data_IF_171670581796
#
_entry.id   IF_171670581796
#
_cell.length_a   1.000
_cell.length_b   1.000
_cell.length_c   1.000
_cell.angle_alpha   90.00
_cell.angle_beta   90.00
_cell.angle_gamma   90.00
#
_symmetry.space_group_name_H-M   'P 1'
#
loop_
_entity.id
_entity.type
_entity.pdbx_description
1 polymer ?
#
# COMPACT_ATOMS: atom_id res chain seq x y z
N UNK A 1 3.89 16.42 14.25
CA UNK A 1 2.79 15.40 14.46
C UNK A 1 1.27 16.12 14.99
N UNK A 2 0.94 15.10 14.73
CA UNK A 2 -0.73 15.09 14.36
C UNK A 2 -1.38 15.31 15.69
N UNK A 3 -0.95 15.51 17.08
CA UNK A 3 -1.45 15.31 18.36
C UNK A 3 -2.95 15.03 18.60
N UNK A 4 -3.79 16.06 18.04
CA UNK A 4 -5.28 16.20 18.17
C UNK A 4 -5.95 15.39 17.83
N UNK A 5 -5.63 14.80 16.76
CA UNK A 5 -6.10 13.98 15.55
C UNK A 5 -5.90 12.22 16.62
N UNK A 6 -4.94 12.05 16.68
CA UNK A 6 -4.00 10.82 17.10
C UNK A 6 -4.87 10.54 19.00
N UNK A 7 -4.95 11.84 19.56
CA UNK A 7 -5.95 11.60 20.73
C UNK A 7 -7.40 11.31 20.88
N UNK A 8 -7.94 12.33 19.97
CA UNK A 8 -9.31 11.76 19.25
C UNK A 8 -9.59 9.92 19.11
N UNK A 9 -8.56 9.50 18.11
CA UNK A 9 -8.98 8.35 17.84
C UNK A 9 -8.36 7.20 18.92
N UNK A 10 -7.50 7.78 20.17
CA UNK A 10 -7.07 6.69 21.09
C UNK A 10 -8.64 6.71 21.72
N UNK A 11 -8.96 7.89 21.80
CA UNK A 11 -10.38 8.22 22.44
C UNK A 11 -11.10 6.85 22.25
N UNK A 12 -11.32 6.76 20.57
CA UNK A 12 -12.40 5.99 19.82
C UNK A 12 -12.31 4.66 20.31
N UNK A 13 -10.90 4.20 20.50
CA UNK A 13 -10.55 3.03 20.21
C UNK A 13 -10.10 2.96 21.96
N UNK A 14 -10.49 3.33 23.04
CA UNK A 14 -10.85 2.96 24.32
C UNK A 14 -8.90 2.98 24.71
N UNK A 15 -7.89 3.45 24.18
CA UNK A 15 -6.56 3.43 24.50
C UNK A 15 -6.27 4.36 25.58
N UNK A 16 -5.35 4.30 26.42
CA UNK A 16 -4.74 5.19 27.16
C UNK A 16 -3.81 6.15 26.63
N UNK A 17 -3.20 5.13 25.74
CA UNK A 17 -1.74 6.10 24.89
C UNK A 17 -1.19 5.61 23.78
N UNK A 18 -0.39 6.24 22.71
CA UNK A 18 0.30 5.41 21.68
C UNK A 18 1.63 5.85 22.15
N UNK A 19 2.18 4.76 22.62
CA UNK A 19 4.10 4.49 22.74
C UNK A 19 4.85 4.12 21.76
N UNK A 20 4.95 5.20 21.02
CA UNK A 20 5.83 5.19 19.98
C UNK A 20 7.36 4.86 20.18
N UNK A 21 8.07 3.67 19.34
CA UNK A 21 9.53 3.32 20.29
C UNK A 21 10.25 3.07 18.12
N UNK A 22 11.41 3.86 18.92
CA UNK A 22 12.31 3.17 17.26
C UNK A 22 13.56 3.64 18.36
N UNK A 23 14.77 2.67 17.17
CA UNK A 23 15.92 2.23 17.29
C UNK A 23 16.23 1.94 16.15
N UNK A 24 17.12 3.04 15.60
CA UNK A 24 17.99 2.73 14.07
C UNK A 24 17.58 2.78 13.47
N UNK A 25 15.86 3.50 13.01
CA UNK A 25 15.45 3.34 11.94
C UNK A 25 14.08 2.02 11.13
N UNK A 26 14.46 1.26 12.55
CA UNK A 26 13.88 0.17 12.52
C UNK A 26 11.81 0.06 12.56
N UNK A 27 11.66 1.17 12.82
CA UNK A 27 10.29 1.26 13.33
C UNK A 27 9.59 2.73 12.21
N UNK A 28 9.45 2.33 11.00
CA UNK A 28 8.95 3.68 10.22
C UNK A 28 7.21 4.41 10.32
N UNK A 29 6.97 3.91 11.28
CA UNK A 29 5.54 4.22 11.43
C UNK A 29 6.11 5.24 12.82
N UNK A 30 6.55 5.01 13.71
CA UNK A 30 6.70 5.50 14.75
C UNK A 30 7.74 7.05 14.48
N UNK A 31 8.05 6.98 13.08
CA UNK A 31 9.11 8.17 12.81
C UNK A 31 8.54 8.58 11.93
N UNK A 32 7.37 8.45 10.68
CA UNK A 32 6.37 9.04 10.57
C UNK A 32 5.54 10.33 11.45
N UNK A 33 4.71 9.52 12.30
CA UNK A 33 3.85 9.66 13.55
C UNK A 33 5.11 10.84 14.30
N UNK A 34 6.08 10.88 14.35
CA UNK A 34 7.02 11.49 15.04
C UNK A 34 7.43 13.37 14.01
N UNK A 35 6.83 12.58 13.26
CA UNK A 35 7.57 13.84 12.15
C UNK A 35 9.10 13.56 12.35
N UNK A 36 9.81 12.77 12.34
CA UNK A 36 11.22 11.82 12.32
C UNK A 36 12.13 11.47 11.36
N UNK A 37 10.77 11.21 10.12
CA UNK A 37 11.34 10.53 9.24
C UNK A 37 12.71 10.56 8.39
N UNK A 38 13.04 11.98 8.73
CA UNK A 38 14.58 12.53 7.93
C UNK A 38 15.81 12.37 8.66
N UNK A 39 15.55 12.37 10.31
CA UNK A 39 16.31 12.29 10.96
C UNK A 39 17.02 10.91 11.47
N UNK A 40 18.60 11.36 11.20
CA UNK A 40 19.80 10.49 11.85
C UNK A 40 19.83 9.97 13.09
N UNK A 41 18.71 8.97 13.30
CA UNK A 41 18.88 8.72 14.73
C UNK A 41 19.10 7.18 15.36
N UNK A 42 20.53 6.91 16.26
CA UNK A 42 21.12 5.40 16.39
C UNK A 42 20.74 5.28 17.62
N UNK A 43 20.24 5.91 18.36
CA UNK A 43 19.75 5.64 19.94
C UNK A 43 18.12 5.48 20.03
N UNK A 44 18.11 4.30 21.15
CA UNK A 44 16.37 4.18 21.47
C UNK A 44 15.70 5.75 21.97
N UNK A 45 14.87 5.79 21.12
CA UNK A 45 13.76 6.50 21.66
C UNK A 45 12.72 6.64 22.11
N UNK A 46 11.52 6.92 23.11
CA UNK A 46 10.11 6.69 23.19
C UNK A 46 9.39 8.34 23.01
N UNK A 47 8.20 8.12 22.60
CA UNK A 47 7.43 9.18 22.21
C UNK A 47 6.35 8.54 23.23
N UNK A 48 5.48 8.32 24.50
CA UNK A 48 3.89 7.99 24.74
C UNK A 48 3.29 9.44 24.73
N UNK A 49 2.03 9.70 23.99
CA UNK A 49 1.00 10.49 23.37
C UNK A 49 0.06 9.69 24.01
N UNK A 50 -0.63 10.37 24.87
CA UNK A 50 -1.66 9.93 25.91
C UNK A 50 -3.08 10.65 25.32
N UNK A 51 -3.66 10.33 25.67
CA UNK A 51 -5.31 10.52 25.28
C UNK A 51 -6.07 12.17 25.37
N UNK A 52 -5.14 12.46 26.65
CA UNK A 52 -4.73 13.70 26.93
C UNK A 52 -3.84 14.04 27.09
N UNK A 53 -3.55 15.57 27.06
CA UNK A 53 -2.25 16.12 27.91
C UNK A 53 -0.83 16.20 26.63
N UNK A 54 -0.28 16.62 26.75
CA UNK A 54 0.97 16.69 26.12
C UNK A 54 1.69 15.05 25.82
N UNK A 55 2.23 14.97 24.27
CA UNK A 55 3.77 13.81 24.70
C UNK A 55 4.66 14.20 25.41
N UNK A 56 5.04 12.79 25.94
CA UNK A 56 5.99 13.05 26.65
C UNK A 56 7.32 11.75 25.92
N UNK A 57 8.35 12.45 25.77
CA UNK A 57 9.57 12.30 25.25
C UNK A 57 10.81 11.46 26.27
N UNK A 58 11.53 10.30 26.00
CA UNK A 58 12.48 9.98 26.44
C UNK A 58 13.36 9.44 25.47
N UNK A 59 14.88 10.39 25.67
CA UNK A 59 15.73 10.59 24.56
C UNK A 59 16.71 10.50 25.39
N UNK A 60 17.67 10.22 24.08
CA UNK A 60 19.05 9.63 24.40
C UNK A 60 20.13 11.01 24.77
N UNK A 61 20.75 11.22 25.68
CA UNK A 61 21.49 12.44 25.64
C UNK A 61 22.56 12.99 24.64
N UNK A 62 23.00 12.23 23.37
CA UNK A 62 23.97 12.65 22.94
C UNK A 62 23.08 12.68 21.31
N UNK A 63 21.37 12.67 21.15
CA UNK A 63 20.37 12.63 20.35
C UNK A 63 20.00 13.85 20.30
N UNK A 64 19.79 14.70 21.27
CA UNK A 64 18.97 15.79 21.69
C UNK A 64 18.97 16.99 20.51
N UNK A 65 19.72 17.06 19.59
CA UNK A 65 19.63 17.99 18.22
C UNK A 65 18.28 17.26 17.19
N UNK A 66 18.34 16.16 17.43
CA UNK A 66 17.29 15.69 16.41
C UNK A 66 15.31 16.00 17.04
N UNK A 67 15.30 16.54 18.41
CA UNK A 67 14.34 16.30 19.51
C UNK A 67 14.10 18.17 19.70
N UNK A 68 14.90 18.89 19.36
CA UNK A 68 14.89 20.21 19.62
C UNK A 68 13.44 20.86 19.52
N UNK A 69 12.47 20.71 18.26
CA UNK A 69 11.31 21.05 18.02
C UNK A 69 10.27 19.95 18.07
N UNK A 70 10.63 18.54 19.22
CA UNK A 70 9.14 17.96 19.47
C UNK A 70 8.46 19.02 20.12
N UNK A 71 7.02 18.87 20.23
CA UNK A 71 6.01 18.81 20.81
C UNK A 71 5.78 17.96 22.00
N UNK A 72 5.99 18.43 23.78
CA UNK A 72 5.82 18.18 24.72
C UNK A 72 6.83 18.06 25.60
N UNK A 73 7.03 17.15 26.49
CA UNK A 73 8.34 17.30 27.18
C UNK A 73 8.88 15.97 27.19
N UNK A 74 10.31 16.92 26.93
CA UNK A 74 11.41 15.49 26.86
C UNK A 74 12.21 15.25 28.24
N UNK A 75 12.49 14.38 28.57
CA UNK A 75 13.13 13.21 29.70
C UNK A 75 14.46 12.93 28.74
N UNK A 76 15.63 13.01 29.46
CA UNK A 76 16.97 12.60 28.91
C UNK A 76 17.55 11.18 29.77
N UNK A 77 17.91 10.79 28.77
CA UNK A 77 18.71 9.31 29.67
C UNK A 77 19.86 8.95 29.02
N UNK A 78 20.93 8.27 29.32
CA UNK A 78 22.45 7.85 28.78
C UNK A 78 22.76 5.82 29.45
N UNK A 79 22.67 5.93 30.48
CA UNK A 79 22.93 4.91 30.88
C UNK A 79 21.52 4.09 30.54
N UNK A 80 21.99 2.46 30.86
CA UNK A 80 20.18 1.28 30.35
C UNK A 80 20.07 1.79 31.53
N UNK A 81 20.43 1.87 33.18
CA UNK A 81 19.68 1.76 34.39
C UNK A 81 18.40 3.14 34.41
N UNK A 82 19.48 4.49 34.18
CA UNK A 82 18.74 5.51 33.69
C UNK A 82 17.21 5.27 32.73
N UNK A 83 17.85 4.36 31.53
CA UNK A 83 16.63 4.42 30.63
C UNK A 83 15.60 3.25 31.31
N UNK A 84 15.49 2.43 32.25
CA UNK A 84 14.58 1.67 32.88
C UNK A 84 13.97 2.56 33.86
N UNK A 85 14.44 3.33 34.71
CA UNK A 85 13.79 4.21 35.41
C UNK A 85 12.88 4.85 35.24
N UNK A 86 13.45 5.93 33.82
CA UNK A 86 12.47 6.56 32.92
C UNK A 86 11.59 6.10 32.48
N UNK A 87 11.43 4.51 32.07
CA UNK A 87 10.92 4.14 31.47
C UNK A 87 9.31 4.16 32.37
N UNK A 88 9.82 3.21 33.15
CA UNK A 88 8.83 3.36 34.29
C UNK A 88 8.12 4.80 35.02
N UNK A 89 8.67 5.39 34.87
CA UNK A 89 8.27 7.01 35.11
C UNK A 89 7.29 7.47 34.07
N UNK A 90 7.68 7.35 32.62
CA UNK A 90 6.76 7.57 31.64
C UNK A 90 5.54 6.52 31.68
N UNK A 91 5.51 5.18 31.76
CA UNK A 91 4.24 4.66 31.89
C UNK A 91 3.48 4.67 33.20
N UNK A 92 4.13 5.44 34.48
CA UNK A 92 3.32 5.45 35.50
C UNK A 92 1.84 5.49 35.65
N UNK A 93 1.48 6.36 34.83
CA UNK A 93 -0.49 6.75 34.94
C UNK A 93 -1.07 5.99 33.73
N UNK A 94 -0.48 5.46 33.13
CA UNK A 94 -1.43 4.27 32.05
C UNK A 94 -1.06 2.70 32.14
N UNK A 95 -2.42 2.31 31.75
CA UNK A 95 -2.56 1.12 31.89
C UNK A 95 -2.81 0.05 30.98
N UNK A 96 -3.27 1.14 29.24
CA UNK A 96 -3.10 0.41 28.21
C UNK A 96 -1.94 1.24 27.33
N UNK A 97 -1.55 0.60 26.59
CA UNK A 97 -1.14 1.19 25.53
C UNK A 97 -0.87 0.68 24.22
N UNK A 98 -0.63 1.55 22.65
CA UNK A 98 -0.98 0.90 21.49
C UNK A 98 0.84 0.67 21.58
N UNK A 99 1.25 0.22 20.45
CA UNK A 99 2.37 -0.26 19.65
C UNK A 99 2.76 -0.95 19.02
N UNK A 100 3.60 -0.51 17.85
CA UNK A 100 4.10 -1.34 16.15
C UNK A 100 4.11 -2.76 16.98
N UNK A 101 3.32 -3.51 17.10
CA UNK A 101 3.20 -4.69 17.27
C UNK A 101 1.83 -5.71 16.87
N UNK A 102 2.55 -6.74 16.39
CA UNK A 102 0.81 -7.60 15.82
C UNK A 102 0.99 -8.88 16.49
N UNK A 103 0.03 -9.26 17.46
CA UNK A 103 -0.29 -10.74 17.76
C UNK A 103 0.15 -11.79 16.62
N UNK A 104 0.80 -12.67 17.36
CA UNK A 104 1.15 -13.91 16.29
C UNK A 104 1.52 -13.90 15.17
N UNK A 105 1.94 -12.29 14.90
CA UNK A 105 2.45 -11.78 13.34
C UNK A 105 1.23 -11.65 12.83
N UNK A 106 0.05 -12.28 12.91
CA UNK A 106 -0.82 -11.87 11.79
C UNK A 106 -0.74 -10.42 10.93
N UNK A 107 -0.09 -9.66 11.00
CA UNK A 107 -0.35 -8.11 10.03
C UNK A 107 1.14 -7.77 10.13
N UNK A 108 2.52 -8.53 9.87
CA UNK A 108 3.90 -8.23 10.35
C UNK A 108 4.26 -6.92 9.24
N UNK A 109 3.43 -6.59 8.81
CA UNK A 109 3.78 -4.91 8.31
C UNK A 109 3.36 -3.85 9.39
N UNK A 110 2.85 -3.77 10.66
CA UNK A 110 2.47 -3.23 11.84
C UNK A 110 3.96 -4.12 12.94
N UNK A 111 4.25 -5.04 12.98
CA UNK A 111 5.38 -5.12 13.50
C UNK A 111 6.65 -5.10 13.54
N UNK A 112 6.61 -3.85 14.19
CA UNK A 112 8.09 -2.57 14.22
C UNK A 112 8.63 -2.51 15.38
N UNK A 113 7.77 -3.13 16.56
CA UNK A 113 8.65 -3.27 18.23
C UNK A 113 9.15 -4.52 18.22
N UNK A 114 10.40 -4.77 18.57
CA UNK A 114 10.84 -6.11 18.91
C UNK A 114 10.49 -6.61 20.48
N UNK A 115 10.95 -8.12 20.42
CA UNK A 115 10.42 -8.21 21.63
C UNK A 115 10.42 -8.52 22.89
N UNK A 116 11.58 -8.11 23.08
CA UNK A 116 12.55 -8.02 24.27
C UNK A 116 11.96 -6.32 24.84
N UNK A 117 11.93 -5.31 23.90
CA UNK A 117 11.13 -4.09 24.10
C UNK A 117 9.68 -4.13 25.14
N UNK A 118 9.05 -5.36 23.65
CA UNK A 118 7.82 -5.48 24.31
C UNK A 118 7.53 -6.32 25.76
N UNK A 119 8.56 -6.75 26.19
CA UNK A 119 8.56 -7.88 27.31
C UNK A 119 9.20 -6.78 28.54
N UNK A 120 9.97 -5.63 28.24
CA UNK A 120 10.39 -4.85 28.87
C UNK A 120 9.54 -3.77 29.25
N UNK A 121 8.44 -3.52 28.31
CA UNK A 121 7.56 -2.53 28.58
C UNK A 121 6.07 -3.28 29.45
N UNK A 122 5.93 -4.35 29.35
CA UNK A 122 4.93 -5.09 29.81
C UNK A 122 5.35 -5.76 31.57
N UNK A 123 6.40 -5.62 31.94
CA UNK A 123 7.15 -5.67 32.97
C UNK A 123 6.66 -5.01 33.87
N UNK A 124 6.16 -3.59 33.33
CA UNK A 124 5.50 -2.10 34.19
C UNK A 124 4.45 -2.79 34.57
N UNK A 125 3.50 -3.62 34.36
CA UNK A 125 2.29 -3.75 34.30
C UNK A 125 1.82 -3.39 33.46
N UNK A 126 1.76 -3.03 32.06
CA UNK A 126 1.07 -1.89 31.29
C UNK A 126 0.86 -2.73 30.03
N UNK A 127 -0.61 -3.23 30.17
CA UNK A 127 -1.24 -4.25 28.81
C UNK A 127 -0.87 -3.62 27.57
N UNK A 128 0.09 -4.45 26.52
CA UNK A 128 0.56 -3.75 25.13
C UNK A 128 -0.38 -4.24 24.20
N UNK A 129 -1.29 -3.59 23.18
CA UNK A 129 -2.49 -3.74 22.14
C UNK A 129 -1.88 -3.55 21.25
N UNK A 130 -1.68 -3.96 19.80
CA UNK A 130 -1.31 -3.37 18.62
C UNK A 130 -1.80 -2.02 18.15
N UNK A 131 -1.08 -1.41 17.51
CA UNK A 131 -1.19 -0.40 16.88
C UNK A 131 -1.84 0.27 15.49
N UNK A 132 -2.41 -1.32 15.12
CA UNK A 132 -2.78 -1.45 13.71
C UNK A 132 -4.14 -0.57 13.22
N UNK A 133 -5.18 -0.47 14.10
CA UNK A 133 -6.22 0.28 13.67
C UNK A 133 -5.59 1.95 14.24
N UNK A 134 -5.19 2.08 14.81
CA UNK A 134 -4.66 3.28 15.20
C UNK A 134 -3.49 3.71 13.95
N UNK A 135 -2.26 3.28 13.23
CA UNK A 135 -1.54 3.62 12.48
C UNK A 135 -2.59 3.75 11.12
N UNK A 136 -3.14 2.63 10.72
CA UNK A 136 -4.46 2.97 9.52
C UNK A 136 -4.59 4.63 9.59
N UNK A 137 -5.88 4.30 11.14
CA UNK A 137 -6.90 5.96 10.76
C UNK A 137 -5.83 7.52 10.83
N UNK A 138 -4.00 6.81 11.17
CA UNK A 138 -3.52 8.40 11.02
C UNK A 138 -2.48 8.41 9.67
N UNK A 139 -2.10 7.19 9.27
CA UNK A 139 -1.26 7.16 8.01
C UNK A 139 -1.83 7.08 6.75
N UNK A 140 -3.50 6.50 6.44
CA UNK A 140 -3.28 5.84 5.53
C UNK A 140 -4.54 6.45 4.80
N UNK A 141 -5.41 7.54 6.15
CA UNK A 141 -6.50 8.38 5.84
C UNK A 141 -5.99 9.31 5.00
N UNK A 142 -6.13 9.61 3.77
CA UNK A 142 -6.21 11.18 3.27
C UNK A 142 -6.72 11.83 2.83
N UNK A 143 -6.12 13.39 3.24
CA UNK A 143 -6.66 14.43 3.68
C UNK A 143 -7.64 14.81 1.85
N UNK A 144 -8.40 16.12 1.98
CA UNK A 144 -8.74 16.32 1.03
C UNK A 144 -7.76 16.92 -0.35
N UNK A 145 -6.58 17.50 0.01
CA UNK A 145 -5.45 17.50 -0.27
C UNK A 145 -4.99 16.17 -1.93
N UNK A 146 -4.32 15.08 -0.85
CA UNK A 146 -4.09 13.91 -1.02
C UNK A 146 -5.22 13.32 -2.01
N UNK A 147 -6.52 13.17 -1.66
CA UNK A 147 -7.42 12.38 -2.53
C UNK A 147 -7.50 13.54 -3.76
N UNK A 148 -7.75 14.87 -3.57
CA UNK A 148 -7.52 15.68 -5.16
C UNK A 148 -6.03 14.54 -5.90
N UNK A 149 -5.16 15.28 -5.45
CA UNK A 149 -3.44 14.63 -5.58
C UNK A 149 -3.80 13.50 -6.22
N UNK A 150 -4.05 12.37 -5.72
CA UNK A 150 -4.71 10.59 -5.87
C UNK A 150 -5.14 10.74 -7.19
N UNK A 151 -6.26 11.65 -7.66
CA UNK A 151 -7.02 11.41 -8.97
C UNK A 151 -6.34 12.03 -9.94
N UNK A 152 -5.35 12.79 -9.68
CA UNK A 152 -4.49 13.33 -10.70
C UNK A 152 -3.66 12.55 -10.75
N UNK A 153 -3.01 12.05 -10.12
CA UNK A 153 -2.00 10.80 -10.34
C UNK A 153 -2.54 9.44 -11.13
N UNK A 154 -3.88 9.00 -10.62
CA UNK A 154 -4.48 8.49 -11.24
C UNK A 154 -5.04 8.45 -12.87
N UNK A 155 -5.15 9.89 -13.34
CA UNK A 155 -5.13 10.10 -14.26
C UNK A 155 -3.85 10.09 -15.20
N UNK A 156 -3.16 10.99 -14.79
CA UNK A 156 -2.02 10.84 -15.91
C UNK A 156 -0.48 9.63 -15.90
N UNK A 157 -1.04 8.56 -14.62
CA UNK A 157 -0.55 7.39 -14.97
C UNK A 157 -1.97 6.63 -15.96
N UNK A 158 -3.17 6.71 -16.21
CA UNK A 158 -3.32 6.39 -17.13
C UNK A 158 -3.32 7.07 -18.69
N UNK A 159 -3.09 7.61 -18.10
CA UNK A 159 -2.55 8.46 -20.05
C UNK A 159 -1.03 7.76 -20.51
N UNK A 160 -0.13 7.51 -19.37
CA UNK A 160 1.18 7.39 -19.97
C UNK A 160 0.64 5.98 -20.23
N UNK A 161 -0.02 4.59 -19.38
CA UNK A 161 -0.53 3.74 -20.40
C UNK A 161 -0.78 3.49 -21.72
N UNK A 162 -1.99 4.64 -22.16
CA UNK A 162 -2.30 4.58 -22.99
C UNK A 162 -1.78 5.06 -24.47
N UNK A 163 -0.50 6.15 -23.86
CA UNK A 163 0.51 5.93 -24.73
C UNK A 163 1.67 4.88 -25.14
N UNK A 164 1.78 4.03 -23.66
CA UNK A 164 2.57 2.97 -24.12
C UNK A 164 2.48 1.87 -24.72
N UNK A 165 0.53 1.63 -24.92
CA UNK A 165 0.26 0.76 -26.27
C UNK A 165 0.00 0.78 -26.92
N UNK A 166 -0.17 2.23 -27.57
CA UNK A 166 0.08 3.00 -28.93
C UNK A 166 1.38 3.26 -29.18
N UNK A 167 2.02 3.73 -28.69
CA UNK A 167 3.74 3.23 -28.90
C UNK A 167 3.94 1.68 -29.59
N UNK A 168 3.80 0.59 -28.61
CA UNK A 168 3.71 -0.95 -29.09
C UNK A 168 3.34 -0.97 -30.32
N UNK A 169 2.25 -0.49 -30.60
CA UNK A 169 1.34 -0.79 -32.15
C UNK A 169 1.86 -0.15 -33.27
N UNK A 170 2.73 1.08 -32.82
CA UNK A 170 2.70 1.76 -34.15
C UNK A 170 4.61 1.46 -34.54
N UNK A 171 4.89 1.18 -33.16
CA UNK A 171 6.46 0.54 -33.95
C UNK A 171 6.43 -1.22 -34.45
N UNK A 172 5.52 -1.89 -33.97
CA UNK A 172 5.15 -3.26 -34.67
C UNK A 172 4.58 -3.18 -35.84
N UNK A 173 3.48 -1.98 -36.05
CA UNK A 173 3.49 -1.85 -37.32
C UNK A 173 4.52 -1.24 -38.37
N UNK A 174 5.48 -0.27 -38.16
CA UNK A 174 6.36 0.33 -38.55
C UNK A 174 7.68 -0.94 -38.80
N UNK A 175 7.22 -2.16 -38.91
CA UNK A 175 8.14 -2.98 -38.15
C UNK A 175 9.24 -3.61 -37.70
N UNK A 176 9.27 -2.26 -36.35
CA UNK A 176 10.74 -2.18 -35.59
C UNK A 176 10.84 -3.11 -34.49
N UNK A 177 12.07 -3.19 -34.26
CA UNK A 177 12.30 -4.34 -33.24
C UNK A 177 12.34 -3.61 -32.23
N UNK A 178 11.37 -3.93 -30.62
CA UNK A 178 11.24 -2.99 -29.59
C UNK A 178 11.10 -3.93 -28.71
N UNK A 179 12.00 -3.93 -27.27
CA UNK A 179 11.98 -4.67 -26.26
C UNK A 179 11.32 -4.56 -25.00
N UNK A 180 10.83 -5.27 -24.05
CA UNK A 180 9.78 -4.59 -23.23
C UNK A 180 10.71 -3.56 -22.24
N UNK A 181 11.98 -3.73 -22.03
CA UNK A 181 12.88 -2.25 -21.44
C UNK A 181 12.67 -1.42 -22.78
N UNK A 182 13.07 -1.10 -23.68
CA UNK A 182 12.49 -0.47 -24.35
C UNK A 182 10.68 0.27 -24.15
N UNK A 183 9.95 -0.03 -24.18
CA UNK A 183 9.04 0.18 -23.19
C UNK A 183 8.68 1.09 -22.04
N UNK A 184 9.27 0.22 -21.01
CA UNK A 184 9.38 0.14 -19.58
C UNK A 184 10.20 2.04 -19.77
N UNK A 185 11.26 2.06 -20.72
CA UNK A 185 12.10 3.44 -20.41
C UNK A 185 10.84 4.32 -21.20
N UNK A 186 10.13 4.37 -22.40
CA UNK A 186 9.45 4.84 -22.75
C UNK A 186 8.49 5.78 -21.70
N UNK A 187 7.98 4.75 -20.69
CA UNK A 187 6.56 5.04 -20.12
C UNK A 187 7.42 5.70 -18.73
N UNK A 188 8.34 5.63 -18.29
CA UNK A 188 9.51 6.62 -17.45
C UNK A 188 9.90 7.92 -18.41
N UNK A 189 9.81 8.12 -19.25
CA UNK A 189 10.20 8.74 -20.26
C UNK A 189 8.87 10.23 -19.91
N UNK A 190 7.23 9.70 -20.38
CA UNK A 190 6.50 9.73 -19.86
C UNK A 190 6.04 10.59 -18.63
N UNK A 191 6.40 9.60 -17.45
CA UNK A 191 6.30 10.06 -16.04
C UNK A 191 7.37 11.50 -15.74
N UNK A 192 8.61 11.15 -16.48
CA UNK A 192 8.97 12.18 -16.23
C UNK A 192 8.81 13.40 -16.96
N UNK A 193 8.48 13.42 -18.08
CA UNK A 193 7.28 14.79 -19.21
C UNK A 193 6.03 15.27 -18.31
N UNK A 194 5.70 14.72 -17.41
CA UNK A 194 4.26 15.05 -16.65
C UNK A 194 4.20 15.16 -15.17
N UNK A 195 6.10 15.18 -14.94
CA UNK A 195 6.41 15.88 -13.47
C UNK A 195 5.86 14.74 -12.66
N UNK A 196 6.15 13.45 -12.90
CA UNK A 196 5.74 11.95 -12.28
C UNK A 196 7.12 11.57 -11.39
N UNK A 197 6.73 10.93 -10.40
CA UNK A 197 8.20 9.85 -9.77
C UNK A 197 6.96 8.44 -9.50
N UNK A 198 8.42 7.79 -9.50
CA UNK A 198 8.18 6.20 -9.23
C UNK A 198 9.43 5.63 -8.50
N UNK A 199 9.06 4.97 -7.10
CA UNK A 199 9.77 4.35 -6.46
C UNK A 199 10.79 3.17 -7.46
N UNK A 200 10.02 2.47 -8.02
CA UNK A 200 10.29 1.72 -8.95
C UNK A 200 10.20 1.70 -10.81
N UNK A 201 10.75 0.72 -11.62
CA UNK A 201 10.53 1.23 -12.73
C UNK A 201 9.27 0.24 -13.15
N UNK A 202 8.17 0.10 -14.17
CA UNK A 202 7.10 -0.03 -14.40
C UNK A 202 7.58 -1.59 -15.37
N UNK A 203 6.74 -2.72 -14.76
CA UNK A 203 6.51 -3.88 -15.12
C UNK A 203 6.01 -3.74 -16.72
N UNK A 204 6.58 -4.58 -17.58
CA UNK A 204 6.03 -4.70 -19.03
C UNK A 204 7.06 -6.24 -19.14
N UNK A 205 5.67 -6.89 -19.22
CA UNK A 205 6.07 -8.33 -19.61
C UNK A 205 5.40 -9.08 -20.55
N UNK A 206 5.83 -9.79 -21.54
CA UNK A 206 5.53 -10.30 -22.83
C UNK A 206 5.13 -12.21 -22.59
N UNK A 207 4.13 -12.86 -22.54
CA UNK A 207 3.81 -13.97 -22.64
C UNK A 207 4.36 -14.66 -21.37
N UNK A 208 5.07 -15.63 -21.56
CA UNK A 208 5.46 -16.44 -20.15
C UNK A 208 6.13 -15.11 -19.30
N UNK A 209 7.06 -14.10 -19.48
CA UNK A 209 7.59 -13.42 -18.65
C UNK A 209 6.33 -12.29 -17.76
N UNK A 210 4.89 -12.45 -18.36
CA UNK A 210 4.00 -11.92 -17.40
C UNK A 210 3.14 -12.90 -16.45
N UNK A 211 3.98 -14.49 -16.71
CA UNK A 211 3.27 -15.09 -15.15
C UNK A 211 4.35 -15.17 -13.92
N UNK A 212 5.32 -14.43 -13.71
CA UNK A 212 6.02 -13.42 -12.78
C UNK A 212 5.36 -12.24 -12.31
N UNK A 213 4.40 -12.24 -11.40
CA UNK A 213 3.39 -10.73 -10.79
C UNK A 213 4.92 -9.81 -10.45
N UNK A 214 6.14 -10.23 -10.74
CA UNK A 214 7.32 -9.20 -9.97
C UNK A 214 8.27 -9.34 -11.33
N UNK A 215 8.16 -9.60 -12.00
CA UNK A 215 9.06 -9.39 -13.19
C UNK A 215 8.86 -7.82 -13.66
N UNK A 216 10.20 -7.11 -13.98
CA UNK A 216 10.33 -5.89 -14.58
C UNK A 216 11.71 -5.87 -15.49
N UNK A 217 11.74 -5.65 -16.59
CA UNK A 217 12.57 -5.80 -17.64
C UNK A 217 13.60 -5.13 -17.06
N UNK A 218 14.96 -5.58 -17.65
CA UNK A 218 16.14 -4.51 -17.22
C UNK A 218 16.87 -4.34 -18.48
N UNK A 219 17.64 -3.54 -18.73
CA UNK A 219 18.70 -3.79 -20.21
C UNK A 219 19.65 -4.89 -20.40
N UNK A 220 19.15 -6.00 -19.25
CA UNK A 220 20.33 -6.97 -19.44
C UNK A 220 19.23 -8.46 -19.02
N UNK A 221 18.00 -8.20 -18.55
CA UNK A 221 17.39 -9.17 -18.86
C UNK A 221 15.64 -8.55 -19.48
N UNK A 222 15.52 -9.02 -20.69
CA UNK A 222 14.35 -8.05 -21.29
C UNK A 222 13.93 -9.55 -22.48
N UNK A 223 12.76 -9.30 -23.34
CA UNK A 223 12.30 -10.19 -24.40
C UNK A 223 11.70 -8.99 -25.51
N UNK A 224 11.83 -9.56 -26.79
CA UNK A 224 11.33 -8.96 -27.65
C UNK A 224 10.10 -8.80 -27.95
N UNK A 225 9.04 -7.57 -27.81
CA UNK A 225 7.94 -8.08 -28.07
C UNK A 225 7.75 -7.92 -29.71
N UNK A 226 6.44 -8.95 -30.29
CA UNK A 226 6.52 -9.18 -31.95
C UNK A 226 5.07 -9.62 -31.78
N UNK A 227 4.74 -9.20 -32.92
CA UNK A 227 2.68 -9.62 -33.38
C UNK A 227 3.08 -11.10 -33.04
N UNK A 228 1.96 -10.80 -32.31
CA UNK A 228 1.19 -12.59 -31.85
C UNK A 228 1.03 -12.42 -30.37
N UNK A 229 2.00 -11.63 -29.60
CA UNK A 229 2.49 -11.42 -28.13
C UNK A 229 1.61 -11.31 -27.48
N UNK A 230 1.32 -11.49 -26.31
CA UNK A 230 0.31 -11.40 -24.90
C UNK A 230 1.23 -10.34 -23.85
N UNK A 231 0.61 -9.04 -23.94
CA UNK A 231 1.41 -7.93 -23.30
C UNK A 231 0.79 -7.48 -22.22
N UNK A 232 1.19 -7.63 -20.77
CA UNK A 232 0.73 -7.26 -19.60
C UNK A 232 1.69 -5.88 -19.42
N UNK A 233 1.26 -4.91 -18.79
CA UNK A 233 1.74 -3.50 -18.00
C UNK A 233 1.23 -3.46 -16.86
N UNK A 234 2.08 -2.95 -15.63
CA UNK A 234 1.87 -2.80 -14.44
C UNK A 234 2.52 -1.40 -14.19
N UNK A 235 1.93 -0.52 -13.74
CA UNK A 235 2.54 1.03 -13.29
C UNK A 235 1.87 2.08 -12.75
N UNK A 236 2.84 1.80 -11.96
CA UNK A 236 2.65 2.93 -10.33
C UNK A 236 3.85 4.43 -10.56
N UNK A 237 2.61 5.68 -10.34
CA UNK A 237 3.42 6.96 -10.00
C UNK A 237 2.90 7.69 -9.15
N UNK A 238 3.60 8.97 -8.68
CA UNK A 238 2.33 10.06 -8.36
C UNK A 238 2.76 11.42 -8.74
N UNK A 239 2.57 12.22 -8.46
CA UNK A 239 3.23 13.60 -8.48
C UNK A 239 4.26 13.90 -7.70
N UNK A 240 5.47 14.54 -8.21
CA UNK A 240 6.74 15.11 -7.44
C UNK A 240 6.68 15.89 -6.09
N UNK A 241 5.80 15.34 -5.15
CA UNK A 241 5.69 16.23 -4.30
C UNK A 241 5.85 15.33 -2.87
N UNK A 242 6.48 15.10 -2.08
CA UNK A 242 6.66 14.42 -0.52
C UNK A 242 5.14 14.01 0.14
N UNK A 243 3.86 14.64 -0.26
CA UNK A 243 2.76 14.20 -0.31
C UNK A 243 1.43 13.97 -0.64
N UNK A 244 2.21 13.75 -1.76
CA UNK A 244 1.26 12.87 -2.80
C UNK A 244 1.38 11.59 -3.02
N UNK A 245 0.25 11.34 -3.45
CA UNK A 245 -0.77 10.04 -3.27
C UNK A 245 -0.10 9.31 -4.47
N UNK A 246 0.19 7.79 -4.53
CA UNK A 246 0.33 6.68 -5.49
C UNK A 246 -0.58 6.53 -6.39
N UNK A 247 -0.82 6.71 -7.79
CA UNK A 247 -2.05 5.58 -8.32
C UNK A 247 -1.17 4.65 -9.30
N UNK A 248 -2.16 3.27 -8.93
CA UNK A 248 -1.36 1.88 -9.47
C UNK A 248 -2.68 1.45 -10.73
N UNK A 249 -1.77 1.18 -11.58
CA UNK A 249 -2.70 0.36 -12.63
C UNK A 249 -2.42 -0.42 -13.27
N UNK A 250 -2.74 -1.77 -13.70
CA UNK A 250 -2.13 -3.12 -14.33
C UNK A 250 -3.28 -3.34 -15.48
N UNK A 251 -2.91 -3.46 -16.96
CA UNK A 251 -3.83 -3.61 -18.17
C UNK A 251 -3.07 -4.59 -18.98
N UNK A 252 -3.78 -5.49 -19.80
CA UNK A 252 -3.21 -6.36 -20.55
C UNK A 252 -3.26 -5.80 -22.11
N UNK A 253 -3.04 -6.41 -23.31
CA UNK A 253 -3.09 -6.13 -24.32
C UNK A 253 -2.51 -7.40 -25.36
N UNK A 254 -3.35 -7.76 -26.57
CA UNK A 254 -2.25 -8.78 -27.26
C UNK A 254 -2.11 -7.57 -28.86
N UNK A 255 -0.67 -8.34 -29.77
CA UNK A 255 -0.19 -7.59 -30.17
C UNK A 255 -0.26 -8.18 -31.77
N UNK A 256 -1.81 -7.51 -32.21
CA UNK A 256 -2.36 -8.45 -32.95
C UNK A 256 -4.34 -8.23 -33.22
N UNK A 257 -4.52 -8.00 -34.64
CA UNK A 257 -6.25 -7.81 -34.51
C UNK A 257 -7.25 -8.17 -33.88
N UNK A 258 -6.73 -9.70 -34.15
CA UNK A 258 -7.66 -10.96 -33.11
C UNK A 258 -6.95 -11.22 -31.85
N UNK A 259 -7.40 -10.98 -30.59
CA UNK A 259 -7.44 -11.55 -29.61
C UNK A 259 -7.77 -12.94 -29.66
N UNK A 260 -6.80 -13.93 -29.38
CA UNK A 260 -7.24 -15.15 -29.37
C UNK A 260 -7.83 -15.88 -27.75
N UNK A 261 -8.68 -16.66 -28.26
CA UNK A 261 -9.75 -16.80 -27.10
C UNK A 261 -9.08 -17.31 -26.22
N UNK A 262 -7.70 -17.98 -25.86
CA UNK A 262 -7.28 -18.14 -24.65
C UNK A 262 -7.12 -17.46 -23.74
N UNK A 263 -6.48 -16.01 -24.13
CA UNK A 263 -6.20 -14.72 -23.34
C UNK A 263 -7.97 -14.24 -23.20
N UNK A 264 -8.61 -14.07 -23.64
CA UNK A 264 -10.08 -13.46 -23.54
C UNK A 264 -10.50 -14.36 -22.14
N UNK A 265 -10.37 -15.90 -22.27
CA UNK A 265 -10.96 -16.53 -21.25
C UNK A 265 -10.51 -16.32 -19.82
N UNK A 266 -9.20 -16.53 -19.92
CA UNK A 266 -8.42 -15.87 -18.35
C UNK A 266 -9.04 -14.39 -18.26
N UNK A 267 -9.09 -13.63 -19.35
CA UNK A 267 -8.73 -12.14 -18.59
C UNK A 267 -10.67 -11.86 -18.06
N UNK A 268 -11.63 -12.63 -18.87
CA UNK A 268 -12.99 -12.47 -18.10
C UNK A 268 -13.01 -13.10 -17.22
N UNK A 269 -12.14 -14.17 -16.52
CA UNK A 269 -12.33 -14.62 -15.30
C UNK A 269 -11.81 -13.36 -14.03
N UNK A 270 -10.65 -13.00 -14.72
CA UNK A 270 -9.79 -11.97 -14.09
C UNK A 270 -10.38 -10.27 -13.51
N UNK A 271 -10.74 -10.15 -14.87
CA UNK A 271 -11.61 -9.01 -15.01
C UNK A 271 -13.69 -9.28 -13.80
N UNK A 272 -13.81 -10.59 -14.13
CA UNK A 272 -15.13 -10.45 -13.23
C UNK A 272 -14.63 -10.89 -11.68
N UNK A 273 -13.66 -10.68 -11.35
CA UNK A 273 -13.04 -11.04 -10.09
C UNK A 273 -13.15 -9.82 -9.50
N UNK A 274 -11.95 -9.08 -10.49
CA UNK A 274 -12.31 -7.60 -9.72
C UNK A 274 -13.22 -6.71 -9.54
N UNK A 275 -14.43 -7.14 -10.48
CA UNK A 275 -15.80 -6.05 -10.48
C UNK A 275 -16.62 -6.99 -9.39
N UNK A 276 -16.28 -8.27 -8.76
CA UNK A 276 -16.74 -8.74 -7.65
C UNK A 276 -16.58 -7.91 -6.59
N UNK A 277 -15.23 -7.84 -6.40
CA UNK A 277 -14.86 -6.66 -5.11
C UNK A 277 -14.96 -5.78 -5.34
N UNK A 278 -15.12 -4.86 -6.29
CA UNK A 278 -16.15 -3.16 -5.94
C UNK A 278 -17.50 -3.63 -5.48
N UNK A 279 -18.36 -5.01 -6.29
CA UNK A 279 -20.03 -4.77 -5.91
C UNK A 279 -19.82 -5.29 -4.41
N UNK A 280 -19.24 -5.91 -3.83
CA UNK A 280 -19.13 -6.48 -2.70
C UNK A 280 -18.92 -5.88 -1.70
N UNK A 281 -17.72 -4.42 -2.11
CA UNK A 281 -17.46 -3.42 -1.61
C UNK A 281 -18.72 -2.11 -1.20
N UNK A 282 -19.40 -1.91 -2.43
CA UNK A 282 -19.83 -1.28 -2.69
C UNK A 282 -21.34 -1.66 -1.95
N UNK A 283 -21.82 -2.61 -1.97
CA UNK A 283 -22.93 -2.83 -1.63
C UNK A 283 -22.50 -3.04 0.03
N UNK A 284 -21.55 -3.44 0.57
CA UNK A 284 -21.77 -3.72 1.97
C UNK A 284 -21.36 -1.98 2.92
N UNK A 285 -20.85 -1.34 1.82
CA UNK A 285 -20.35 0.38 2.75
C UNK A 285 -20.99 0.54 2.19
N UNK A 286 -22.95 0.34 1.30
CA UNK A 286 -23.94 0.98 1.55
C UNK A 286 -25.26 0.62 2.26
N UNK A 287 -24.31 -0.68 3.20
CA UNK A 287 -25.54 -0.75 3.99
C UNK A 287 -24.85 -0.59 5.85
N UNK A 288 -24.08 0.30 5.33
CA UNK A 288 -22.87 0.29 6.45
C UNK A 288 -22.39 -1.23 7.29
N UNK A 289 -21.83 -1.86 6.61
CA UNK A 289 -21.82 -3.37 7.06
C UNK A 289 -20.08 -3.28 7.19
N UNK A 290 -19.32 -3.42 8.59
CA UNK A 290 -18.19 -3.59 8.07
C UNK A 290 -17.21 -4.68 7.19
N UNK A 291 -16.54 -4.11 6.69
CA UNK A 291 -15.75 -5.05 5.52
C UNK A 291 -14.26 -4.42 6.24
N UNK A 292 -13.85 -6.04 6.41
CA UNK A 292 -12.56 -6.38 6.26
C UNK A 292 -11.78 -6.83 5.42
N UNK A 293 -10.06 -6.66 5.45
CA UNK A 293 -9.22 -6.55 4.23
C UNK A 293 -9.66 -8.68 3.87
N UNK A 294 -9.15 -8.96 4.79
CA UNK A 294 -9.83 -10.37 4.32
C UNK A 294 -10.77 -11.28 3.85
N UNK A 295 -11.73 -10.54 4.20
CA UNK A 295 -13.48 -10.88 3.33
C UNK A 295 -13.19 -10.55 2.06
N UNK A 296 -12.34 -9.17 1.05
CA UNK A 296 -12.52 -8.86 0.02
C UNK A 296 -11.67 -9.83 -0.84
N UNK A 297 -10.57 -10.45 -0.08
CA UNK A 297 -10.01 -11.35 -0.57
C UNK A 297 -10.22 -12.96 -1.17
N UNK A 298 -11.22 -13.15 0.10
CA UNK A 298 -12.17 -14.15 0.03
C UNK A 298 -13.12 -14.03 -0.74
N UNK A 299 -13.73 -13.10 -1.25
CA UNK A 299 -14.71 -13.09 -2.13
C UNK A 299 -14.21 -13.17 -3.55
N UNK A 300 -13.36 -12.38 -3.92
CA UNK A 300 -12.13 -12.85 -5.30
C UNK A 300 -11.48 -14.17 -5.23
N UNK A 301 -11.05 -14.66 -4.42
CA UNK A 301 -10.20 -16.11 -4.42
C UNK A 301 -11.17 -16.96 -4.49
N UNK A 302 -12.13 -17.04 -3.40
CA UNK A 302 -13.32 -17.54 -3.93
C UNK A 302 -13.86 -18.05 -5.28
N UNK A 303 -14.35 -16.85 -6.20
CA UNK A 303 -14.43 -17.42 -7.52
C UNK A 303 -13.48 -17.34 -8.47
N UNK A 304 -12.15 -17.24 -8.16
CA UNK A 304 -10.71 -17.52 -8.93
C UNK A 304 -11.46 -19.70 -8.79
N UNK A 305 -11.11 -19.51 -7.59
CA UNK A 305 -11.11 -21.23 -7.17
C UNK A 305 -12.09 -21.43 -7.96
N UNK A 306 -13.42 -21.51 -7.57
CA UNK A 306 -14.84 -22.00 -8.66
C UNK A 306 -14.21 -22.20 -9.77
N UNK A 307 -13.65 -21.41 -10.76
CA UNK A 307 -13.49 -21.30 -11.95
C UNK A 307 -12.14 -22.49 -11.93
N UNK A 308 -11.25 -22.85 -11.23
CA UNK A 308 -10.58 -24.14 -11.52
C UNK A 308 -8.89 -23.51 -11.60
N UNK A 309 -8.72 -21.81 -10.91
CA UNK A 309 -7.72 -21.12 -10.98
C UNK A 309 -7.37 -20.69 -9.73
N UNK A 310 -7.22 -21.72 -8.66
CA UNK A 310 -7.24 -20.77 -7.41
C UNK A 310 -5.91 -21.15 -7.06
N UNK A 311 -4.95 -22.21 -7.64
CA UNK A 311 -3.59 -21.95 -7.42
C UNK A 311 -2.60 -21.17 -8.02
N UNK A 312 -3.37 -20.72 -9.03
CA UNK A 312 -2.70 -19.67 -10.25
C UNK A 312 -2.68 -18.14 -9.65
N UNK A 313 -3.53 -18.01 -8.46
CA UNK A 313 -3.71 -17.19 -8.01
C UNK A 313 -2.68 -16.55 -6.92
N UNK A 314 -1.71 -16.11 -6.87
CA UNK A 314 -0.50 -16.71 -5.95
C UNK A 314 0.06 -15.20 -5.07
N UNK A 315 -0.89 -14.11 -5.48
CA UNK A 315 -0.36 -12.94 -4.04
C UNK A 315 -1.88 -12.18 -3.90
N UNK A 316 -2.08 -11.29 -3.16
CA UNK A 316 -3.67 -10.70 -2.10
C UNK A 316 -4.11 -9.58 -3.16
N UNK A 317 -5.19 -10.10 -2.95
CA UNK A 317 -6.02 -8.57 -3.73
C UNK A 317 -5.90 -7.99 -4.18
N UNK A 318 -5.12 -7.00 -2.96
CA UNK A 318 -4.79 -5.65 -3.50
C UNK A 318 -4.55 -5.31 -1.80
N UNK A 319 -3.62 -3.97 -2.16
CA UNK A 319 -2.69 -3.63 -1.14
C UNK A 319 -3.44 -2.33 -0.93
N UNK A 320 -2.91 -1.40 0.33
CA UNK A 320 -3.13 0.00 0.55
C UNK A 320 -2.34 0.97 -0.32
N UNK A 321 -2.78 2.28 -0.76
CA UNK A 321 -2.65 2.66 -1.29
C UNK A 321 -2.61 4.37 -1.02
N UNK A 322 -0.94 5.12 -0.65
CA UNK A 322 -0.40 5.89 0.52
C UNK A 322 0.11 7.21 -0.75
N UNK A 323 0.83 7.83 0.40
CA UNK A 323 2.39 8.51 -0.34
C UNK A 323 3.68 7.72 -0.67
N UNK A 324 3.71 6.18 -0.09
CA UNK A 324 4.26 5.00 -0.69
C UNK A 324 3.54 4.29 -1.41
N UNK A 325 3.67 3.53 -2.11
CA UNK A 325 3.00 2.61 -2.69
C UNK A 325 2.26 1.10 -1.80
N UNK A 326 2.94 1.32 -0.82
CA UNK A 326 2.13 0.06 -0.28
C UNK A 326 2.52 0.76 1.46
N UNK A 327 1.52 1.33 1.69
CA UNK A 327 0.80 1.82 2.59
C UNK A 327 0.54 1.19 3.72
N UNK A 328 0.65 1.82 5.12
CA UNK A 328 0.14 0.97 6.14
C UNK A 328 -1.62 0.91 6.46
N UNK A 329 -2.20 1.17 5.96
CA UNK A 329 -3.53 0.77 5.68
C UNK A 329 -4.31 -0.74 5.19
N UNK A 330 -5.49 -1.26 5.81
CA UNK A 330 -5.59 -2.35 5.72
C UNK A 330 -5.58 -2.95 3.94
N UNK A 331 -4.33 -4.14 4.14
CA UNK A 331 -4.72 -4.70 2.42
C UNK A 331 -5.80 -5.67 2.43
N UNK A 332 -6.24 -5.78 0.96
CA UNK A 332 -6.94 -6.75 0.97
C UNK A 332 -6.52 -8.04 0.74
N UNK A 333 -6.52 -8.76 2.08
CA UNK A 333 -5.66 -10.18 2.21
C UNK A 333 -5.65 -11.01 2.73
N UNK A 334 -6.14 -12.52 2.64
CA UNK A 334 -6.49 -13.67 3.51
C UNK A 334 -5.82 -14.89 2.58
N UNK A 335 -4.35 -14.26 1.70
CA UNK A 335 -3.33 -15.47 1.75
C UNK A 335 -1.85 -15.31 2.53
N UNK A 336 -1.56 -14.07 2.27
CA UNK A 336 0.14 -13.70 2.68
C UNK A 336 -0.24 -13.55 4.39
N UNK A 337 -1.15 -12.73 4.67
CA UNK A 337 -1.57 -12.38 5.68
C UNK A 337 -3.34 -12.24 6.13
N UNK A 338 -4.12 -13.00 7.04
CA UNK A 338 -5.26 -12.01 7.44
C UNK A 338 -5.30 -11.12 8.13
N UNK A 339 -5.55 -9.86 6.77
CA UNK A 339 -5.25 -8.70 7.41
C UNK A 339 -7.21 -8.29 7.90
N UNK A 340 -7.45 -8.56 9.50
CA UNK A 340 -8.60 -8.18 10.01
C UNK A 340 -8.79 -6.39 10.26
N UNK A 341 -8.09 -5.93 10.05
CA UNK A 341 -8.72 -4.72 9.63
C UNK A 341 -9.73 -4.32 8.97
N UNK A 342 -10.39 -2.98 9.50
CA UNK A 342 -11.86 -2.81 8.87
C UNK A 342 -11.13 -1.61 7.79
N UNK A 343 -11.98 -1.56 6.84
CA UNK A 343 -12.01 -0.58 5.64
C UNK A 343 -12.52 0.22 6.12
N UNK A 344 -12.06 1.31 6.29
CA UNK A 344 -12.48 3.22 6.78
C UNK A 344 -12.70 4.31 5.59
N UNK A 345 -13.51 4.82 6.28
CA UNK A 345 -13.33 6.36 5.27
C UNK A 345 -11.78 7.18 5.08
N UNK A 346 -12.03 7.56 3.92
CA UNK A 346 -10.31 8.10 3.55
C UNK A 346 -9.11 7.18 3.06
N UNK A 347 -9.36 5.77 3.29
CA UNK A 347 -8.28 5.25 2.80
C UNK A 347 -8.44 4.78 1.07
N UNK A 348 -7.39 4.72 0.18
CA UNK A 348 -7.28 4.23 -0.85
C UNK A 348 -6.25 2.96 -1.18
N UNK A 349 -6.62 2.07 -1.86
CA UNK A 349 -6.45 0.85 -2.10
C UNK A 349 -6.57 0.03 -3.23
N UNK A 350 -5.43 -0.79 -3.93
CA UNK A 350 -5.54 -1.42 -5.34
C UNK A 350 -6.64 -2.70 -5.00
N UNK A 351 -7.37 -3.27 -6.24
CA UNK A 351 -7.90 -4.28 -6.45
C UNK A 351 -7.16 -5.06 -7.65
N UNK A 352 -6.44 -5.89 -7.74
CA UNK A 352 -5.73 -6.03 -8.58
C UNK A 352 -5.74 -8.15 -8.95
N UNK A 353 -6.64 -8.62 -9.00
CA UNK A 353 -6.60 -10.33 -9.28
C UNK A 353 -5.64 -10.38 -10.30
N UNK A 354 -5.13 -11.58 -9.94
CA UNK A 354 -4.53 -12.43 -11.18
C UNK A 354 -4.62 -13.66 -11.03
N UNK A 355 -4.42 -14.79 -12.75
CA UNK A 355 -4.32 -15.64 -12.80
C UNK A 355 -2.95 -16.04 -13.50
N UNK A 356 -2.03 -16.35 -12.77
CA UNK A 356 -0.38 -16.69 -13.67
C UNK A 356 -0.26 -17.86 -13.86
N UNK A 357 -0.66 -18.30 -15.51
CA UNK A 357 -0.34 -19.58 -16.44
C UNK A 357 1.02 -19.52 -16.51
N UNK A 358 1.90 -20.79 -16.66
CA UNK A 358 3.27 -20.60 -17.20
C UNK A 358 3.31 -20.36 -18.65
N UNK A 359 2.47 -20.19 -19.34
CA UNK A 359 2.23 -19.62 -20.49
C UNK A 359 2.34 -17.85 -20.76
N UNK A 360 1.35 -17.70 -19.94
CA UNK A 360 1.02 -16.37 -19.58
C UNK A 360 0.20 -15.72 -18.59
N UNK A 361 0.46 -14.81 -17.99
CA UNK A 361 -0.12 -14.63 -16.19
C UNK A 361 -1.27 -13.18 -17.28
N UNK A 362 -2.05 -13.42 -16.07
CA UNK A 362 -3.18 -11.86 -16.52
C UNK A 362 -3.56 -11.31 -15.00
N UNK A 363 -2.65 -10.34 -14.77
CA UNK A 363 -3.88 -8.98 -14.21
C UNK A 363 -4.81 -7.60 -14.40
N UNK A 364 -5.41 -7.52 -14.09
CA UNK A 364 -6.13 -6.47 -14.13
C UNK A 364 -6.48 -5.82 -12.79
N UNK A 365 -6.25 -4.36 -12.65
CA UNK A 365 -6.21 -3.68 -11.68
C UNK A 365 -6.67 -1.89 -11.60
N UNK A 366 -7.20 -1.75 -10.89
CA UNK A 366 -7.67 -0.73 -10.07
C UNK A 366 -7.76 -0.02 -8.64
N UNK A 367 -7.35 1.07 -8.83
CA UNK A 367 -7.51 1.66 -7.27
C UNK A 367 -9.06 2.13 -6.77
N UNK A 368 -9.17 2.28 -6.03
CA UNK A 368 -10.51 2.23 -5.12
C UNK A 368 -10.21 3.47 -3.82
N UNK A 369 -11.05 4.37 -3.96
CA UNK A 369 -11.04 5.71 -2.60
C UNK A 369 -12.53 5.38 -2.03
N UNK A 370 -12.38 4.99 -0.74
CA UNK A 370 -13.53 5.47 0.25
C UNK A 370 -13.49 7.05 0.67
N UNK A 371 -14.38 7.55 -0.38
CA UNK A 371 -14.77 8.91 -0.10
C UNK A 371 -15.72 9.55 0.95
N UNK A 372 -16.71 8.70 1.33
CA UNK A 372 -17.74 9.10 2.26
C UNK A 372 -18.93 7.81 2.36
N UNK A 373 -19.78 7.87 2.98
CA UNK A 373 -21.30 6.85 3.23
C UNK A 373 -21.88 6.65 1.65
N UNK A 374 -22.64 5.33 1.66
CA UNK A 374 -23.17 5.14 0.83
C UNK A 374 -22.47 4.23 -0.25
N UNK A 375 -23.25 3.96 -1.53
CA UNK A 375 -22.28 3.37 -2.47
C UNK A 375 -21.45 4.23 -3.18
N UNK A 376 -22.20 5.49 -3.62
CA UNK A 376 -21.39 6.35 -4.17
C UNK A 376 -20.16 6.96 -3.42
N UNK A 377 -19.71 6.26 -2.46
CA UNK A 377 -18.51 6.76 -1.54
C UNK A 377 -17.33 6.13 -2.19
N UNK A 378 -18.01 4.83 -2.53
CA UNK A 378 -16.98 3.83 -2.87
C UNK A 378 -16.05 4.02 -4.83
N UNK A 379 -15.03 5.13 -4.94
CA UNK A 379 -14.88 5.36 -6.11
C UNK A 379 -13.90 4.87 -6.44
N UNK A 380 -14.20 4.06 -7.51
CA UNK A 380 -13.05 3.50 -8.97
C UNK A 380 -11.95 5.23 -9.24
N UNK A 381 -10.74 5.19 -9.04
CA UNK A 381 -10.26 6.13 -9.17
C UNK A 381 -8.68 6.04 -10.50
N UNK A 382 -9.09 4.74 -10.77
CA UNK A 382 -8.25 4.76 -12.04
C UNK A 382 -8.99 4.27 -13.35
N UNK A 383 -10.12 5.35 -13.26
CA UNK A 383 -11.10 4.90 -14.78
C UNK A 383 -10.91 6.14 -15.88
N UNK A 384 -11.10 4.66 -17.25
CA UNK A 384 -11.71 4.03 -17.38
C UNK A 384 -11.21 2.63 -17.24
N UNK A 385 -12.28 1.65 -16.50
CA UNK A 385 -11.29 0.21 -16.04
C UNK A 385 -11.08 -0.61 -17.30
N UNK A 386 -10.30 -1.45 -17.65
CA UNK A 386 -10.24 -2.69 -18.57
C UNK A 386 -11.40 -3.33 -18.85
N UNK A 387 -12.27 -3.07 -19.42
CA UNK A 387 -13.31 -4.07 -19.96
C UNK A 387 -12.87 -5.54 -20.93
N UNK A 388 -11.71 -5.26 -21.41
CA UNK A 388 -11.38 -6.28 -22.90
C UNK A 388 -9.87 -6.46 -22.82
N UNK A 389 -9.38 -7.38 -23.51
CA UNK A 389 -8.02 -7.37 -23.52
C UNK A 389 -7.66 -6.30 -25.10
N UNK A 390 -6.58 -5.60 -24.90
CA UNK A 390 -6.53 -4.47 -25.97
C UNK A 390 -6.01 -5.16 -27.45
N UNK A 391 -6.55 -4.69 -28.45
CA UNK A 391 -5.90 -5.40 -29.56
C UNK A 391 -5.49 -3.95 -30.14
N UNK A 392 -3.80 -4.53 -30.33
CA UNK A 392 -2.42 -3.16 -30.67
C UNK A 392 -2.46 -3.22 -32.37
N UNK A 393 -3.16 -4.29 -33.30
CA UNK A 393 -2.64 -3.94 -34.85
C UNK A 393 -3.98 -3.66 -35.86
#
# INVERSE_FOLDING_TARGET
MKIAEIQRELTALELDAWLLYDFRGINPIAQNVAGLAEAHITRRWFCLIPKQGEPRWLVHKIETSNFVNVQGQVALYAGWEELNDAIGTLLADVKTVAMEYSPNAEIPYISRVDAGTLECIRSFGVEVQTSAELAQRIEARLNEAQATGHQLSAKLVLQAKDYAFNWIGSQLRDGKTIMEYDVQQEILGQFAAMDLVTDHPPIVAANAKSSDPHYAPSATDTQEIQAGDFILIDLWAKQKDPDAVFADTTWVAYAGKTVPTQYIEIFDIVKEARDRAIRFIQERWAAEVPIHGYEVDDCVRGYITEKGYGEYFIHRTGHNIGTVIHGNGANLDNLETRDARALISGVCFSIEPGIYLTAFGVRTEVDVFLAGPGRDGVKVTTAPVQNQVLSLL
#
